data_IF_980685240472
#
_entry.id   IF_980685240472
#
_cell.length_a   1.000
_cell.length_b   1.000
_cell.length_c   1.000
_cell.angle_alpha   90.00
_cell.angle_beta   90.00
_cell.angle_gamma   90.00
#
_symmetry.space_group_name_H-M   'P 1'
#
loop_
_entity.id
_entity.type
_entity.pdbx_description
1 polymer ?
#
# COMPACT_ATOMS: atom_id res chain seq x y z
N UNK A 1 25.93 16.02 -6.51
CA UNK A 1 26.56 14.56 -6.34
C UNK A 1 25.64 13.65 -5.64
N UNK A 2 25.66 14.53 -4.35
CA UNK A 2 24.37 13.40 -3.30
C UNK A 2 23.06 13.02 -3.93
N UNK A 3 22.70 14.31 -4.24
CA UNK A 3 21.32 14.77 -4.82
C UNK A 3 21.02 14.27 -5.67
N UNK A 4 22.15 13.86 -6.44
CA UNK A 4 21.87 13.33 -7.97
C UNK A 4 21.90 11.82 -7.73
N UNK A 5 22.54 10.96 -6.78
CA UNK A 5 22.68 9.66 -6.68
C UNK A 5 21.58 9.30 -5.59
N UNK A 6 21.02 9.91 -4.97
CA UNK A 6 20.01 9.80 -4.03
C UNK A 6 18.38 9.60 -5.10
N UNK A 7 18.40 10.72 -6.02
CA UNK A 7 17.38 10.68 -7.14
C UNK A 7 17.62 9.46 -8.19
N UNK A 8 18.56 8.97 -7.99
CA UNK A 8 18.22 7.64 -9.23
C UNK A 8 18.35 6.56 -8.34
N UNK A 9 18.21 6.48 -7.22
CA UNK A 9 18.08 5.61 -6.23
C UNK A 9 16.84 5.35 -5.64
N UNK A 10 15.66 6.14 -6.20
CA UNK A 10 14.74 6.88 -5.85
C UNK A 10 13.71 6.12 -7.27
N UNK A 11 13.73 4.99 -7.23
CA UNK A 11 12.43 4.31 -8.35
C UNK A 11 11.54 4.76 -7.10
N UNK A 12 10.80 4.87 -8.14
CA UNK A 12 9.12 5.28 -8.15
C UNK A 12 8.15 3.60 -7.39
N UNK A 13 8.00 3.34 -6.53
CA UNK A 13 6.81 2.08 -6.58
C UNK A 13 6.29 2.14 -7.57
N UNK A 14 6.31 1.03 -7.99
CA UNK A 14 5.10 0.72 -9.16
C UNK A 14 4.77 -0.49 -8.31
N UNK A 15 3.01 -0.13 -8.38
CA UNK A 15 1.80 -0.30 -8.02
C UNK A 15 1.19 -1.34 -8.88
N UNK A 16 0.17 -2.26 -8.71
CA UNK A 16 -0.75 -3.28 -9.40
C UNK A 16 -2.31 -2.89 -8.67
N UNK A 17 -3.07 -2.51 -9.34
CA UNK A 17 -4.30 -2.02 -8.78
C UNK A 17 -5.34 -2.97 -8.58
N UNK A 18 -6.33 -3.19 -7.28
CA UNK A 18 -7.03 -4.40 -7.46
C UNK A 18 -8.25 -4.16 -6.70
N UNK A 19 -9.39 -4.25 -7.50
CA UNK A 19 -10.74 -3.59 -7.40
C UNK A 19 -11.45 -5.04 -7.29
N UNK A 20 -12.71 -5.00 -6.32
CA UNK A 20 -13.73 -5.92 -6.42
C UNK A 20 -15.54 -5.22 -6.34
N UNK A 21 -15.68 -5.96 -7.20
CA UNK A 21 -16.89 -5.48 -8.17
C UNK A 21 -18.05 -6.75 -7.24
N UNK A 22 -18.65 -6.13 -6.29
CA UNK A 22 -19.72 -6.27 -5.15
C UNK A 22 -21.21 -6.53 -5.97
N UNK A 23 -21.79 -7.12 -5.70
CA UNK A 23 -23.12 -7.52 -6.21
C UNK A 23 -24.15 -6.41 -6.18
N UNK A 24 -23.62 -5.31 -5.64
CA UNK A 24 -24.52 -4.09 -4.60
C UNK A 24 -24.36 -2.93 -5.72
N UNK A 25 -22.77 -3.17 -6.05
CA UNK A 25 -21.76 -1.75 -7.27
C UNK A 25 -22.32 -2.63 -8.50
N UNK A 26 -22.14 -1.06 -9.53
CA UNK A 26 -21.77 -1.72 -11.24
C UNK A 26 -20.60 -1.31 -11.40
N UNK A 27 -20.32 -1.83 -12.31
CA UNK A 27 -18.65 -1.68 -13.33
C UNK A 27 -18.35 -0.47 -13.49
N UNK A 28 -19.59 0.45 -13.56
CA UNK A 28 -19.39 1.82 -13.25
C UNK A 28 -18.72 2.37 -12.24
N UNK A 29 -19.33 2.09 -10.99
CA UNK A 29 -19.00 2.70 -9.60
C UNK A 29 -17.44 1.82 -9.34
N UNK A 30 -17.02 0.48 -9.90
CA UNK A 30 -15.46 0.19 -9.80
C UNK A 30 -14.69 1.32 -10.38
N UNK A 31 -14.80 0.99 -11.54
CA UNK A 31 -14.05 1.65 -12.72
C UNK A 31 -13.84 3.28 -12.21
N UNK A 32 -14.46 3.80 -11.48
CA UNK A 32 -14.12 5.25 -11.11
C UNK A 32 -13.70 5.27 -9.79
N UNK A 33 -14.15 4.18 -8.63
CA UNK A 33 -13.03 4.00 -7.89
C UNK A 33 -11.66 3.77 -7.85
N UNK A 34 -11.04 2.81 -8.61
CA UNK A 34 -10.33 2.28 -9.01
C UNK A 34 -9.66 3.73 -10.04
N UNK A 35 -10.05 4.31 -10.85
CA UNK A 35 -9.66 5.66 -11.43
C UNK A 35 -8.58 6.51 -10.10
N UNK A 36 -10.03 7.09 -9.31
CA UNK A 36 -9.40 7.65 -8.08
C UNK A 36 -8.20 7.10 -7.09
N UNK A 37 -8.41 5.87 -6.99
CA UNK A 37 -7.37 5.24 -6.35
C UNK A 37 -5.64 5.54 -7.18
N UNK A 38 -5.48 5.42 -9.13
CA UNK A 38 -4.79 5.63 -9.73
C UNK A 38 -4.30 6.75 -9.22
N UNK A 39 -5.80 7.87 -9.03
CA UNK A 39 -4.98 9.37 -8.63
C UNK A 39 -4.34 9.57 -7.66
N UNK A 40 -4.77 8.97 -6.70
CA UNK A 40 -4.23 9.05 -5.55
C UNK A 40 -2.81 8.48 -5.38
N UNK A 41 -2.17 7.43 -5.92
CA UNK A 41 -1.23 6.87 -6.14
C UNK A 41 -0.08 7.80 -6.75
N UNK A 42 -0.71 8.20 -7.57
CA UNK A 42 -0.26 9.02 -8.46
C UNK A 42 0.29 10.63 -7.48
N UNK A 43 -0.59 10.81 -6.55
CA UNK A 43 -0.29 11.88 -5.81
C UNK A 43 0.88 11.30 -4.72
N UNK A 44 0.76 9.99 -4.53
CA UNK A 44 1.93 9.72 -3.47
C UNK A 44 3.09 9.30 -3.77
N UNK A 45 3.00 9.65 -5.20
CA UNK A 45 4.67 8.99 -6.06
C UNK A 45 4.61 7.93 -6.54
N UNK A 46 3.60 6.97 -6.19
CA UNK A 46 3.61 5.49 -7.09
C UNK A 46 3.07 5.61 -8.36
N UNK A 47 4.02 4.94 -8.79
CA UNK A 47 3.63 4.84 -10.59
C UNK A 47 2.69 3.25 -11.01
N UNK A 48 1.60 3.52 -11.59
CA UNK A 48 0.45 2.46 -11.43
C UNK A 48 0.60 1.86 -12.64
N UNK A 49 0.79 0.08 -13.01
CA UNK A 49 1.43 -0.45 -14.22
C UNK A 49 0.41 -1.37 -14.37
N UNK A 50 -0.59 -1.48 -13.82
CA UNK A 50 -1.69 -2.05 -13.92
C UNK A 50 -2.54 -2.28 -13.19
N UNK A 51 -3.30 -3.37 -13.06
CA UNK A 51 -4.92 -3.09 -12.80
C UNK A 51 -5.76 -4.67 -12.91
N UNK A 52 -6.31 -5.06 -11.77
CA UNK A 52 -7.57 -6.21 -12.22
C UNK A 52 -9.04 -5.71 -11.61
N UNK A 53 -9.43 -6.61 -11.42
CA UNK A 53 -10.97 -6.81 -10.97
C UNK A 53 -11.47 -7.77 -10.96
N UNK A 54 -12.32 -7.93 -9.57
CA UNK A 54 -12.55 -9.43 -9.73
C UNK A 54 -14.32 -9.06 -9.33
N UNK A 55 -15.25 -10.00 -9.78
CA UNK A 55 -16.25 -9.84 -9.65
C UNK A 55 -17.05 -10.35 -7.97
N UNK A 56 -17.70 -10.60 -7.47
CA UNK A 56 -17.60 -11.41 -6.08
C UNK A 56 -19.14 -11.00 -5.30
N UNK A 57 -20.00 -11.50 -4.83
CA UNK A 57 -21.04 -11.64 -4.03
C UNK A 57 -20.96 -11.10 -2.72
N UNK A 58 -19.40 -11.53 -2.23
CA UNK A 58 -19.01 -11.17 -0.98
C UNK A 58 -17.76 -11.07 -0.76
N UNK A 59 -16.74 -10.69 -0.10
CA UNK A 59 -15.78 -10.79 0.27
C UNK A 59 -15.09 -12.22 0.56
N UNK A 60 -14.11 -12.82 0.45
CA UNK A 60 -13.43 -13.51 1.17
C UNK A 60 -12.87 -13.33 2.42
N UNK A 61 -12.99 -14.28 3.89
CA UNK A 61 -12.26 -14.14 4.90
C UNK A 61 -11.03 -13.60 5.07
N UNK A 62 -10.69 -14.23 4.11
CA UNK A 62 -8.85 -14.86 4.32
C UNK A 62 -8.17 -13.79 3.27
N UNK A 63 -8.59 -14.00 2.67
CA UNK A 63 -8.12 -13.35 0.73
C UNK A 63 -8.56 -11.94 0.62
N UNK A 64 -10.26 -12.00 0.56
CA UNK A 64 -10.92 -10.67 0.46
C UNK A 64 -10.97 -10.72 -1.20
N UNK A 65 -10.05 -11.56 -2.13
CA UNK A 65 -10.14 -11.71 -3.40
C UNK A 65 -10.23 -13.43 -3.48
N UNK A 66 -10.56 -14.27 -4.81
CA UNK A 66 -10.64 -15.87 -4.58
C UNK A 66 -9.46 -16.11 -4.55
N UNK A 67 -8.61 -17.18 -3.81
CA UNK A 67 -7.40 -17.39 -4.19
C UNK A 67 -6.88 -17.96 -5.83
N UNK A 68 -7.57 -18.55 -6.80
CA UNK A 68 -7.06 -18.57 -8.21
C UNK A 68 -7.21 -17.23 -8.73
N UNK A 69 -8.28 -16.41 -8.51
CA UNK A 69 -7.86 -14.78 -8.98
C UNK A 69 -6.33 -14.10 -8.34
N UNK A 70 -6.54 -14.15 -7.33
CA UNK A 70 -5.35 -13.89 -6.30
C UNK A 70 -3.85 -14.00 -7.38
N UNK A 71 -3.96 -15.42 -7.33
CA UNK A 71 -2.66 -15.88 -8.39
C UNK A 71 -2.87 -15.41 -9.55
N UNK A 72 -3.85 -15.57 -10.51
CA UNK A 72 -4.00 -15.23 -11.72
C UNK A 72 -3.09 -12.59 -11.73
N UNK A 73 -4.21 -12.28 -10.79
CA UNK A 73 -3.27 -11.00 -10.33
C UNK A 73 -1.79 -10.93 -10.17
N UNK A 74 -1.35 -11.96 -9.52
CA UNK A 74 0.19 -11.72 -8.88
C UNK A 74 0.84 -12.21 -10.33
N UNK A 75 0.54 -13.03 -10.94
CA UNK A 75 1.31 -13.34 -12.17
C UNK A 75 1.54 -11.77 -13.11
N UNK A 76 -0.08 -11.22 -12.72
CA UNK A 76 0.09 -10.07 -13.88
C UNK A 76 1.18 -8.67 -13.60
N UNK A 77 0.83 -9.11 -11.87
CA UNK A 77 1.80 -7.87 -11.21
C UNK A 77 3.03 -8.21 -11.63
N UNK A 78 3.55 -9.39 -11.55
CA UNK A 78 4.65 -9.61 -11.74
C UNK A 78 5.39 -8.93 -13.05
N UNK A 79 5.01 -10.28 -14.59
CA UNK A 79 4.67 -9.30 -15.35
C UNK A 79 4.48 -7.76 -15.48
N UNK A 80 4.24 -7.48 -14.99
CA UNK A 80 4.53 -5.78 -14.57
C UNK A 80 5.44 -4.93 -14.06
N UNK A 81 6.17 -5.77 -13.55
CA UNK A 81 7.20 -5.44 -12.31
C UNK A 81 6.23 -4.75 -11.70
N UNK A 82 5.08 -4.72 -11.01
CA UNK A 82 5.01 -4.23 -9.75
C UNK A 82 5.79 -4.58 -8.45
N UNK A 83 6.05 -3.78 -7.63
CA UNK A 83 6.44 -3.93 -6.44
C UNK A 83 5.75 -4.04 -5.19
N UNK A 84 4.42 -3.52 -5.45
CA UNK A 84 3.47 -3.02 -4.40
C UNK A 84 1.75 -3.05 -5.27
N UNK A 85 1.08 -4.44 -4.40
CA UNK A 85 -0.21 -4.68 -4.51
C UNK A 85 -1.06 -3.48 -3.94
N UNK A 86 -1.94 -2.46 -4.58
CA UNK A 86 -2.89 -1.55 -3.86
C UNK A 86 -4.20 -1.97 -3.86
N UNK A 87 -4.83 -2.60 -2.57
CA UNK A 87 -6.23 -2.86 -2.72
C UNK A 87 -7.46 -1.02 -2.97
N UNK A 88 -8.19 -1.61 -3.22
CA UNK A 88 -9.38 -0.52 -3.39
C UNK A 88 -10.27 -0.15 -1.94
N UNK A 89 -10.07 -1.88 -1.29
CA UNK A 89 -10.84 -2.25 -0.44
C UNK A 89 -9.94 -1.81 1.07
N UNK A 90 -10.36 -1.61 1.98
CA UNK A 90 -9.63 -1.94 3.62
C UNK A 90 -9.69 -3.31 3.45
N UNK A 91 -8.35 -3.86 3.72
CA UNK A 91 -8.08 -5.25 3.99
C UNK A 91 -7.95 -4.93 5.78
N UNK A 92 -8.11 -6.00 6.20
CA UNK A 92 -7.87 -6.50 7.61
C UNK A 92 -6.52 -7.41 7.52
N UNK A 93 -5.69 -7.10 8.57
CA UNK A 93 -4.58 -7.98 8.49
C UNK A 93 -4.04 -9.36 8.53
N UNK A 94 -5.01 -9.89 9.15
CA UNK A 94 -4.76 -11.11 7.88
C UNK A 94 -4.70 -11.09 6.46
N UNK A 95 -5.89 -10.66 5.85
CA UNK A 95 -6.18 -10.40 4.56
C UNK A 95 -4.99 -9.88 3.77
N UNK A 96 -4.37 -9.10 4.50
CA UNK A 96 -3.16 -8.30 3.92
C UNK A 96 -2.09 -9.40 3.96
N UNK A 97 -1.86 -9.85 5.17
CA UNK A 97 -0.75 -11.06 5.17
C UNK A 97 -0.18 -12.24 4.20
N UNK A 98 -2.01 -12.52 4.01
CA UNK A 98 -2.14 -13.66 3.45
C UNK A 98 -2.02 -12.90 1.62
N UNK A 99 -2.78 -12.16 1.56
CA UNK A 99 -2.40 -12.08 0.08
C UNK A 99 -0.71 -11.76 0.04
N UNK A 100 0.38 -10.94 0.45
CA UNK A 100 1.27 -11.15 0.78
C UNK A 100 2.13 -12.49 0.20
N UNK A 101 1.66 -13.02 0.81
CA UNK A 101 2.23 -14.65 0.58
C UNK A 101 1.93 -14.99 -1.28
N UNK A 102 0.51 -15.01 -0.98
CA UNK A 102 -0.16 -15.52 -2.64
C UNK A 102 1.22 -14.09 -3.78
N UNK A 103 0.84 -12.68 -3.34
CA UNK A 103 1.80 -11.93 -4.19
C UNK A 103 3.00 -11.85 -4.52
N UNK A 104 3.84 -12.33 -3.45
CA UNK A 104 5.04 -12.15 -3.28
C UNK A 104 5.55 -11.13 -2.95
N UNK A 105 4.99 -9.89 -3.04
CA UNK A 105 5.07 -8.37 -2.63
C UNK A 105 4.23 -7.83 -1.96
N UNK A 106 4.39 -6.65 -1.48
CA UNK A 106 4.05 -5.61 0.01
C UNK A 106 2.55 -5.17 -0.36
N UNK A 107 1.57 -5.69 0.17
CA UNK A 107 0.28 -5.39 -0.31
C UNK A 107 -0.13 -4.21 0.77
N UNK A 108 -0.98 -3.00 -0.07
CA UNK A 108 -1.68 -2.14 0.83
C UNK A 108 -2.91 -1.77 0.79
N UNK A 109 -3.44 -1.26 1.46
CA UNK A 109 -4.90 -0.35 0.50
C UNK A 109 -4.87 0.58 0.39
N UNK A 110 -6.30 1.60 -0.10
CA UNK A 110 -6.91 2.33 0.25
C UNK A 110 -6.03 3.50 1.07
N UNK A 111 -6.77 2.66 2.45
CA UNK A 111 -6.72 3.53 3.83
C UNK A 111 -5.16 3.87 4.12
N UNK A 112 -4.23 2.94 3.72
CA UNK A 112 -2.58 3.14 3.73
C UNK A 112 -2.00 4.00 3.08
N UNK A 113 -2.62 3.82 2.01
CA UNK A 113 -2.09 4.91 1.12
C UNK A 113 -2.67 6.38 1.54
N UNK A 114 -3.54 6.72 1.72
CA UNK A 114 -4.12 7.78 2.07
C UNK A 114 -3.04 8.35 3.62
N UNK A 115 -3.05 7.34 4.20
CA UNK A 115 -2.04 8.11 5.49
C UNK A 115 -0.84 8.09 5.04
N UNK A 116 -0.33 7.74 4.17
CA UNK A 116 0.60 7.88 3.29
C UNK A 116 1.04 8.97 2.87
N UNK A 117 0.02 9.93 2.00
CA UNK A 117 0.00 11.34 1.75
C UNK A 117 -0.42 12.17 2.49
N UNK A 118 -1.34 11.90 3.81
CA UNK A 118 -1.31 12.98 5.25
C UNK A 118 -0.10 12.47 5.18
N UNK A 119 1.12 11.90 5.64
CA UNK A 119 2.13 11.92 6.33
C UNK A 119 3.35 12.74 5.45
N UNK A 120 3.15 13.04 4.14
CA UNK A 120 3.95 13.12 2.94
C UNK A 120 3.64 15.35 3.07
N UNK A 121 2.66 15.26 3.42
CA UNK A 121 1.87 16.81 4.02
C UNK A 121 1.97 17.56 5.27
N UNK A 122 1.96 16.58 5.86
CA UNK A 122 2.00 17.30 7.47
C UNK A 122 3.51 17.94 7.31
N UNK A 123 3.15 19.12 7.61
CA UNK A 123 3.73 20.36 8.17
C UNK A 123 4.32 20.92 9.72
N UNK A 124 3.10 20.62 10.58
CA UNK A 124 3.57 20.62 11.99
C UNK A 124 3.90 19.82 12.59
N UNK A 125 4.64 19.68 13.63
CA UNK A 125 4.84 19.19 14.67
C UNK A 125 3.98 18.12 14.86
N UNK A 126 3.10 18.47 15.77
CA UNK A 126 1.47 18.22 16.30
C UNK A 126 1.07 17.08 15.12
N UNK A 127 1.10 17.99 13.96
CA UNK A 127 0.11 17.37 12.66
C UNK A 127 1.36 15.85 11.97
N UNK A 128 2.38 16.46 12.38
CA UNK A 128 3.32 15.14 12.15
C UNK A 128 2.98 13.67 13.24
N UNK A 129 3.18 13.95 14.36
CA UNK A 129 2.62 13.30 15.12
C UNK A 129 0.93 12.80 15.30
N UNK A 130 0.53 12.94 15.07
CA UNK A 130 -0.83 12.74 14.84
C UNK A 130 -0.69 11.92 13.50
N UNK A 131 -0.09 12.31 12.74
CA UNK A 131 -0.43 11.36 11.44
C UNK A 131 0.33 9.76 12.01
N UNK A 132 1.50 10.01 12.49
CA UNK A 132 2.60 8.67 12.50
C UNK A 132 1.66 7.69 13.45
N UNK A 133 1.28 8.48 14.80
CA UNK A 133 0.08 7.63 15.87
C UNK A 133 -0.59 6.88 14.80
N UNK A 134 -1.58 7.42 13.73
CA UNK A 134 -2.60 6.66 12.93
C UNK A 134 -2.27 6.17 11.78
N UNK A 135 -0.75 6.27 11.64
CA UNK A 135 -0.19 5.30 11.11
C UNK A 135 0.26 4.14 11.83
N UNK A 136 0.98 3.74 12.75
CA UNK A 136 1.25 3.16 13.97
C UNK A 136 -0.05 1.97 14.09
N UNK A 137 -1.04 2.84 14.17
CA UNK A 137 -2.21 2.25 15.06
C UNK A 137 -2.68 1.11 13.71
N UNK A 138 -2.65 1.94 12.35
CA UNK A 138 -3.25 0.84 11.15
C UNK A 138 -2.46 -0.11 10.98
N UNK A 139 -0.74 0.26 10.27
CA UNK A 139 0.33 -0.46 10.20
C UNK A 139 0.38 -1.62 10.99
N UNK A 140 0.55 -1.71 11.89
CA UNK A 140 0.91 -2.71 13.38
C UNK A 140 0.70 -3.82 12.97
N UNK A 141 -0.81 -4.15 12.90
CA UNK A 141 -1.27 -5.44 12.57
C UNK A 141 -0.82 -6.19 11.38
N UNK A 142 -0.54 -5.16 10.15
CA UNK A 142 -0.29 -5.50 8.95
C UNK A 142 1.10 -5.73 8.18
N UNK A 143 2.22 -5.02 9.69
CA UNK A 143 3.43 -5.37 8.86
C UNK A 143 3.64 -6.24 8.92
N UNK A 144 4.84 -6.91 7.65
CA UNK A 144 5.27 -7.81 7.43
C UNK A 144 7.10 -7.97 7.19
N UNK A 145 7.58 -8.92 6.44
CA UNK A 145 9.01 -8.71 5.98
C UNK A 145 9.01 -7.39 4.73
N UNK A 146 8.23 -7.57 3.86
CA UNK A 146 7.84 -7.13 2.65
C UNK A 146 8.02 -5.29 3.29
N UNK A 147 7.04 -4.89 4.44
CA UNK A 147 7.22 -3.56 4.63
C UNK A 147 8.56 -2.97 5.19
N UNK A 148 9.68 -3.84 5.95
CA UNK A 148 10.82 -3.15 5.71
C UNK A 148 11.58 -2.77 5.20
N UNK A 149 11.54 -2.88 4.32
CA UNK A 149 12.09 -2.34 3.15
C UNK A 149 11.72 -0.76 2.34
N UNK A 150 10.03 -0.35 3.31
CA UNK A 150 9.69 0.50 2.68
C UNK A 150 10.06 1.34 4.10
N UNK A 151 10.03 0.60 5.24
CA UNK A 151 10.34 1.73 6.92
C UNK A 151 11.69 2.05 6.27
N UNK A 152 12.80 1.53 5.50
CA UNK A 152 14.16 1.90 5.49
C UNK A 152 14.09 3.18 4.57
N UNK A 153 13.42 3.48 3.52
CA UNK A 153 13.19 4.20 2.22
C UNK A 153 12.43 5.87 2.78
N UNK A 154 10.98 5.34 4.17
CA UNK A 154 10.35 6.28 4.67
C UNK A 154 11.36 7.15 6.14
N UNK A 155 12.40 6.08 6.76
CA UNK A 155 13.20 6.19 7.68
C UNK A 155 13.45 8.32 8.08
N UNK A 156 13.96 8.64 7.05
CA UNK A 156 14.56 10.36 7.31
C UNK A 156 13.40 10.51 7.26
N UNK A 157 11.87 10.45 7.10
CA UNK A 157 10.82 11.63 6.87
C UNK A 157 9.99 11.47 8.09
N UNK A 158 10.37 10.67 8.80
CA UNK A 158 9.21 10.48 10.24
C UNK A 158 8.48 9.63 9.76
N UNK A 159 8.30 8.71 9.19
CA UNK A 159 7.14 7.41 9.07
C UNK A 159 7.70 6.13 9.80
N UNK A 160 7.18 5.45 10.48
CA UNK A 160 7.14 4.44 10.89
C UNK A 160 8.37 3.78 10.94
N UNK A 161 9.39 3.71 11.28
CA UNK A 161 10.68 2.94 10.44
C UNK A 161 11.60 3.60 11.44
N UNK A 162 11.27 4.57 12.51
CA UNK A 162 12.87 4.96 13.58
C UNK A 162 13.29 3.96 14.25
N UNK A 163 13.66 2.62 13.59
CA UNK A 163 14.45 2.04 14.91
C UNK A 163 15.34 2.59 15.82
N UNK A 164 16.01 3.20 15.13
CA UNK A 164 16.79 4.22 15.44
C UNK A 164 16.09 5.07 16.93
N UNK A 165 15.10 5.63 16.39
CA UNK A 165 14.62 6.62 17.04
C UNK A 165 13.71 6.25 18.43
N UNK A 166 13.48 5.04 18.09
CA UNK A 166 12.59 3.94 19.45
C UNK A 166 13.65 3.58 20.44
N UNK A 167 14.64 2.70 19.73
CA UNK A 167 16.30 2.82 20.51
C UNK A 167 16.64 3.96 21.32
N UNK A 168 16.72 4.68 20.78
CA UNK A 168 17.03 6.28 21.57
C UNK A 168 16.10 6.45 22.76
N UNK A 169 14.85 6.45 22.68
CA UNK A 169 13.90 6.89 23.50
C UNK A 169 14.11 5.58 24.73
N UNK A 170 14.73 4.45 24.68
CA UNK A 170 14.46 3.86 25.80
C UNK A 170 16.19 3.57 26.37
N UNK A 171 16.75 4.72 25.76
CA UNK A 171 18.46 4.82 26.91
C UNK A 171 18.27 6.49 27.38
#
# INVERSE_FOLDING_TARGET
>A
MKALIETADKKSERAFLVGVELRSQTSWDVADSLEELAELATTAGVEVVGQGIQRLEAPHSGTFIGAGKAEEFAKAAKEANADTILFDDELSGAQARNLEEIFGAKVIDRTALILDIFAQRARTREGKMQVELAQLQYLMPRLTRYWTHLSRQRGSTGSIGGEGEIGRAHV
#
